data_IF_208715232527
#
_entry.id   IF_208715232527
#
_cell.length_a   1.000
_cell.length_b   1.000
_cell.length_c   1.000
_cell.angle_alpha   90.00
_cell.angle_beta   90.00
_cell.angle_gamma   90.00
#
_symmetry.space_group_name_H-M   'P 1'
#
loop_
_entity.id
_entity.type
_entity.pdbx_description
1 polymer ?
#
# COMPACT_ATOMS: atom_id res chain seq x y z
N UNK A 1 2.43 10.06 18.80
CA UNK A 1 2.74 11.38 18.74
C UNK A 1 3.20 11.75 17.23
N UNK A 2 2.28 12.47 16.29
CA UNK A 2 2.71 13.12 15.21
C UNK A 2 3.92 14.28 15.36
N UNK A 3 4.98 14.13 14.89
CA UNK A 3 6.04 14.78 14.88
C UNK A 3 6.12 15.26 13.06
N UNK A 4 5.72 16.40 13.18
CA UNK A 4 5.67 17.13 12.12
C UNK A 4 7.16 17.78 11.68
N UNK A 5 7.06 17.93 10.15
CA UNK A 5 8.58 17.97 9.78
C UNK A 5 9.04 19.69 9.36
N UNK A 6 7.76 20.44 9.97
CA UNK A 6 8.03 21.95 10.43
C UNK A 6 9.26 22.43 11.77
N UNK A 7 10.13 23.24 11.32
CA UNK A 7 11.11 23.60 12.35
C UNK A 7 9.88 24.03 13.44
N UNK A 8 10.40 22.80 15.18
CA UNK A 8 9.79 23.57 15.97
C UNK A 8 10.08 24.95 16.50
N UNK A 9 8.81 25.49 16.10
CA UNK A 9 8.48 26.95 17.13
C UNK A 9 8.93 27.22 18.73
N UNK A 10 10.61 28.26 18.40
CA UNK A 10 11.45 28.81 18.87
C UNK A 10 10.20 29.87 20.13
N UNK A 11 11.12 30.05 21.05
CA UNK A 11 10.00 31.00 21.71
C UNK A 11 10.92 32.57 21.03
N UNK A 12 11.46 32.53 20.12
CA UNK A 12 11.99 33.59 19.48
C UNK A 12 11.52 33.73 17.97
N UNK A 13 10.54 32.76 17.64
CA UNK A 13 10.21 32.82 16.86
C UNK A 13 8.44 33.26 16.81
N UNK A 14 8.37 33.39 18.13
CA UNK A 14 7.25 34.00 18.62
C UNK A 14 7.11 35.64 18.87
N UNK A 15 8.07 35.90 19.33
CA UNK A 15 8.43 37.27 19.59
C UNK A 15 8.43 37.86 18.03
N UNK A 16 8.47 37.74 17.44
CA UNK A 16 8.19 38.33 16.03
C UNK A 16 6.78 38.51 15.35
N UNK A 17 6.04 37.75 15.65
CA UNK A 17 4.60 37.24 15.35
C UNK A 17 3.66 37.69 16.58
N UNK A 18 2.96 39.01 16.18
CA UNK A 18 1.58 39.06 17.37
C UNK A 18 0.85 38.73 16.65
N UNK A 19 0.11 38.03 17.87
CA UNK A 19 -1.23 37.05 17.75
C UNK A 19 -2.32 37.63 16.96
N UNK A 20 -2.97 37.20 16.59
CA UNK A 20 -4.70 37.41 15.54
C UNK A 20 -5.37 37.94 16.92
N UNK A 21 -5.49 38.94 17.33
CA UNK A 21 -6.42 39.55 17.83
C UNK A 21 -7.62 38.92 17.60
N UNK A 22 -9.21 38.89 18.75
CA UNK A 22 -9.79 38.47 18.30
C UNK A 22 -11.11 39.11 17.99
N UNK A 23 -10.68 40.59 18.31
CA UNK A 23 -11.78 42.00 17.53
C UNK A 23 -11.55 42.34 16.14
N UNK A 24 -9.90 41.75 16.13
CA UNK A 24 -9.36 42.11 14.17
C UNK A 24 -10.35 41.61 12.84
N UNK A 25 -10.68 42.26 11.83
CA UNK A 25 -11.08 41.93 11.35
C UNK A 25 -10.29 40.93 10.27
N UNK A 26 -8.81 40.46 10.67
CA UNK A 26 -8.13 39.02 9.96
C UNK A 26 -8.42 37.98 10.53
N UNK A 27 -8.68 38.01 12.21
CA UNK A 27 -9.16 37.24 12.77
C UNK A 27 -10.71 36.43 12.38
N UNK A 28 -11.81 37.46 11.99
CA UNK A 28 -13.09 37.12 11.85
C UNK A 28 -13.22 36.45 10.17
N UNK A 29 -11.59 37.10 9.23
CA UNK A 29 -11.81 36.42 7.72
C UNK A 29 -11.21 35.20 8.21
N UNK A 30 -10.09 34.53 8.90
CA UNK A 30 -9.94 33.49 9.40
C UNK A 30 -10.95 32.53 9.80
N UNK A 31 -11.81 32.76 10.63
CA UNK A 31 -12.35 32.02 11.55
C UNK A 31 -13.71 32.03 10.63
N UNK A 32 -14.10 32.79 9.11
CA UNK A 32 -15.15 32.30 8.57
C UNK A 32 -14.52 31.49 7.68
N UNK A 33 -13.56 31.49 7.28
CA UNK A 33 -12.86 30.36 6.25
C UNK A 33 -12.69 28.86 6.86
N UNK A 34 -12.04 29.03 7.97
CA UNK A 34 -11.78 27.72 8.84
C UNK A 34 -13.18 26.96 9.09
N UNK A 35 -14.25 27.67 9.69
CA UNK A 35 -15.61 27.23 10.12
C UNK A 35 -16.37 26.95 9.21
N UNK A 36 -15.95 27.28 7.79
CA UNK A 36 -17.47 27.20 6.78
C UNK A 36 -17.86 26.02 6.49
N UNK A 37 -18.87 25.80 6.76
CA UNK A 37 -19.46 24.08 6.28
C UNK A 37 -19.09 22.85 5.21
N UNK A 38 -18.59 23.80 4.22
CA UNK A 38 -18.60 22.54 3.29
C UNK A 38 -17.01 22.16 3.30
N UNK A 39 -16.03 23.38 4.19
CA UNK A 39 -14.40 22.68 4.26
C UNK A 39 -14.39 21.58 5.92
N UNK A 40 -15.36 21.99 6.37
CA UNK A 40 -15.87 20.90 7.41
C UNK A 40 -16.22 19.77 7.25
N UNK A 41 -17.21 19.88 6.05
CA UNK A 41 -17.70 18.52 5.79
C UNK A 41 -17.16 17.96 4.71
N UNK A 42 -15.80 18.20 3.89
CA UNK A 42 -14.93 17.99 2.73
C UNK A 42 -13.97 17.59 3.94
N UNK A 43 -13.38 18.29 5.43
CA UNK A 43 -12.41 17.31 5.81
C UNK A 43 -12.56 16.10 6.58
N UNK A 44 -13.29 16.35 6.93
CA UNK A 44 -14.51 14.76 7.55
C UNK A 44 -14.19 13.65 6.85
N UNK A 45 -14.11 14.01 5.50
CA UNK A 45 -13.36 12.77 4.27
C UNK A 45 -11.98 13.09 3.86
N UNK A 46 -11.54 13.83 4.16
CA UNK A 46 -9.70 13.99 4.57
C UNK A 46 -9.47 12.79 5.37
N UNK A 47 -9.27 11.75 4.50
CA UNK A 47 -8.27 10.70 5.14
C UNK A 47 -7.15 11.06 5.36
N UNK A 48 -6.55 10.82 7.32
CA UNK A 48 -5.15 11.21 7.04
C UNK A 48 -4.51 10.70 6.12
N UNK A 49 -3.57 11.89 5.52
CA UNK A 49 -2.55 11.89 4.60
C UNK A 49 -1.90 10.29 4.30
N UNK A 50 -2.46 9.63 3.97
CA UNK A 50 -1.78 8.47 3.61
C UNK A 50 -0.64 8.52 2.76
N UNK A 51 0.07 8.22 3.09
CA UNK A 51 1.65 7.88 1.51
C UNK A 51 1.08 6.74 1.31
N UNK A 52 0.46 6.67 -0.09
CA UNK A 52 0.52 5.29 -0.88
C UNK A 52 1.43 4.72 -1.45
N UNK A 53 2.74 5.26 -1.42
CA UNK A 53 3.98 5.13 -2.46
C UNK A 53 4.55 3.54 -1.85
N UNK A 54 4.24 3.30 -1.36
CA UNK A 54 4.61 1.56 -0.39
C UNK A 54 3.47 0.64 -1.24
N UNK A 55 2.55 0.84 -0.84
CA UNK A 55 1.03 0.37 -1.70
C UNK A 55 1.81 0.38 -3.46
N UNK A 56 1.95 1.21 -3.77
CA UNK A 56 2.05 1.27 -5.14
C UNK A 56 3.25 0.73 -5.27
N UNK A 57 4.47 0.30 -4.83
CA UNK A 57 5.50 -0.17 -4.68
C UNK A 57 5.53 -1.69 -5.11
N UNK A 58 4.40 -2.27 -3.98
CA UNK A 58 3.83 -3.13 -4.11
C UNK A 58 3.12 -3.83 -5.46
N UNK A 59 2.20 -3.06 -5.57
CA UNK A 59 1.41 -2.78 -7.05
C UNK A 59 2.31 -3.28 -8.41
N UNK A 60 3.22 -2.31 -8.01
CA UNK A 60 4.46 -2.35 -9.06
C UNK A 60 4.89 -3.95 -8.92
N UNK A 61 5.03 -4.54 -8.62
CA UNK A 61 5.30 -5.57 -7.99
C UNK A 61 4.98 -6.68 -8.57
N UNK A 62 3.70 -6.85 -8.00
CA UNK A 62 1.94 -7.79 -8.36
C UNK A 62 2.26 -7.65 -9.89
N UNK A 63 2.15 -6.43 -10.83
CA UNK A 63 2.00 -6.27 -12.30
C UNK A 63 3.10 -6.99 -12.76
N UNK A 64 3.88 -6.84 -12.66
CA UNK A 64 5.37 -7.62 -12.92
C UNK A 64 5.19 -9.07 -12.92
N UNK A 65 5.22 -9.42 -11.67
CA UNK A 65 4.85 -11.50 -12.03
C UNK A 65 3.28 -11.41 -12.38
N UNK A 66 2.36 -11.01 -12.44
CA UNK A 66 1.34 -11.44 -12.54
C UNK A 66 0.64 -10.48 -13.57
N UNK A 67 1.34 -10.06 -14.98
CA UNK A 67 0.49 -9.55 -15.55
C UNK A 67 -0.34 -9.32 -16.19
N UNK A 68 -1.45 -8.45 -16.19
CA UNK A 68 -2.97 -8.47 -16.65
C UNK A 68 -3.25 -9.31 -18.08
N UNK A 69 -2.04 -9.13 -18.80
CA UNK A 69 -2.20 -9.35 -20.33
C UNK A 69 -1.89 -11.00 -20.53
N UNK A 70 -1.52 -11.91 -19.27
CA UNK A 70 -1.87 -13.34 -19.30
C UNK A 70 -2.92 -13.83 -18.69
N UNK A 71 -3.32 -15.34 -19.02
CA UNK A 71 -4.24 -16.00 -18.19
C UNK A 71 -3.28 -16.58 -17.26
N UNK A 72 -3.55 -17.01 -16.08
CA UNK A 72 -3.08 -17.90 -14.71
C UNK A 72 -3.92 -18.71 -14.55
N UNK A 73 -3.80 -19.85 -14.44
CA UNK A 73 -4.34 -20.93 -13.40
C UNK A 73 -4.63 -19.95 -11.70
N UNK A 74 -5.32 -20.47 -10.73
CA UNK A 74 -5.79 -19.84 -9.75
C UNK A 74 -4.35 -20.52 -9.03
N UNK A 75 -3.80 -21.71 -9.19
CA UNK A 75 -2.29 -21.96 -8.29
C UNK A 75 -1.31 -21.35 -8.76
N UNK A 76 -1.08 -20.82 -9.78
CA UNK A 76 -0.05 -20.27 -10.26
C UNK A 76 -0.56 -18.83 -10.32
N UNK A 77 -1.02 -18.88 -9.59
CA UNK A 77 -1.54 -17.04 -9.51
C UNK A 77 -1.35 -16.44 -8.38
N UNK A 78 -1.81 -17.70 -7.09
CA UNK A 78 -0.99 -17.52 -6.00
C UNK A 78 0.48 -17.41 -6.12
N UNK A 79 0.63 -18.49 -6.12
CA UNK A 79 2.35 -18.53 -5.85
C UNK A 79 3.09 -17.47 -6.39
N UNK A 80 2.72 -17.02 -7.64
CA UNK A 80 3.36 -15.75 -8.33
C UNK A 80 2.98 -14.47 -7.46
N UNK A 81 1.71 -14.05 -7.32
CA UNK A 81 1.13 -13.26 -5.53
C UNK A 81 2.59 -13.35 -4.56
N UNK A 82 2.64 -14.87 -4.22
CA UNK A 82 3.32 -15.08 -2.81
C UNK A 82 4.65 -14.69 -3.15
N UNK A 83 5.13 -15.02 -4.70
CA UNK A 83 6.54 -14.65 -4.94
C UNK A 83 6.93 -13.14 -5.04
N UNK A 84 5.84 -12.10 -5.52
CA UNK A 84 5.87 -11.12 -5.51
C UNK A 84 5.88 -10.22 -3.92
N UNK A 85 4.94 -10.90 -3.01
CA UNK A 85 5.67 -10.60 -1.61
C UNK A 85 6.68 -10.80 -0.72
N UNK A 86 7.37 -11.82 -1.37
CA UNK A 86 8.70 -12.26 -0.54
C UNK A 86 9.61 -11.17 -1.47
N UNK A 87 9.51 -10.79 -2.54
CA UNK A 87 10.37 -10.03 -3.42
C UNK A 87 10.64 -8.75 -2.54
N UNK A 88 8.73 -7.85 -2.62
CA UNK A 88 8.88 -7.09 -1.86
C UNK A 88 9.86 -7.13 -0.11
N UNK A 89 9.40 -7.98 0.52
CA UNK A 89 9.87 -8.11 1.96
C UNK A 89 10.86 -8.46 2.02
N UNK A 90 11.50 -8.94 1.16
CA UNK A 90 13.47 -9.17 1.33
C UNK A 90 14.18 -7.86 0.39
N UNK A 91 13.18 -6.80 -0.38
CA UNK A 91 14.00 -5.54 -0.89
C UNK A 91 13.27 -3.97 0.12
N UNK A 92 12.41 -3.84 1.21
CA UNK A 92 11.49 -2.84 1.51
C UNK A 92 12.43 -2.26 2.41
N UNK A 93 13.57 -2.54 2.70
CA UNK A 93 14.03 -2.14 4.15
C UNK A 93 15.94 -1.90 3.92
N UNK A 94 15.95 -1.95 2.47
CA UNK A 94 17.42 -1.78 1.73
C UNK A 94 17.99 -0.02 2.09
N UNK A 95 19.30 -0.41 2.71
CA UNK A 95 19.64 0.81 2.99
C UNK A 95 20.29 1.49 2.06
N UNK A 96 20.69 2.96 2.19
CA UNK A 96 21.13 4.06 1.22
C UNK A 96 22.87 3.28 0.79
N UNK A 97 23.21 3.03 -0.33
CA UNK A 97 24.05 2.84 -0.85
C UNK A 97 25.23 3.86 -0.43
N UNK A 98 26.42 3.47 0.02
CA UNK A 98 27.38 4.52 0.32
C UNK A 98 28.56 4.04 -1.26
N UNK A 99 29.44 5.08 -1.39
CA UNK A 99 30.50 5.17 -2.34
C UNK A 99 31.81 4.05 -1.53
N UNK A 100 32.68 3.84 -2.01
CA UNK A 100 33.68 3.01 -1.95
C UNK A 100 34.75 3.67 -0.59
N UNK A 101 34.52 5.07 -0.86
CA UNK A 101 35.05 5.88 0.45
C UNK A 101 33.84 6.08 1.97
N UNK A 102 32.81 5.57 1.74
CA UNK A 102 32.16 5.92 2.89
C UNK A 102 30.81 6.96 2.53
N UNK A 103 31.11 7.44 2.08
CA UNK A 103 30.04 8.59 1.67
C UNK A 103 28.86 8.17 1.33
N UNK A 104 27.85 8.76 1.76
CA UNK A 104 26.30 8.28 1.51
C UNK A 104 26.07 8.84 -0.02
N UNK A 105 25.00 7.85 -0.77
CA UNK A 105 24.85 8.11 -2.25
C UNK A 105 23.33 8.56 -2.46
N UNK A 106 23.61 10.05 -3.45
CA UNK A 106 22.26 10.26 -3.80
C UNK A 106 21.99 10.77 -5.38
N UNK A 107 20.57 10.77 -5.44
CA UNK A 107 20.47 11.23 -7.07
C UNK A 107 19.50 12.52 -7.25
N UNK A 108 19.73 12.68 -8.15
CA UNK A 108 19.19 13.80 -8.83
C UNK A 108 17.88 13.47 -9.37
N UNK A 109 16.39 13.81 -8.72
CA UNK A 109 15.13 13.36 -9.95
C UNK A 109 14.19 14.93 -9.55
N UNK A 110 13.93 15.00 -10.68
CA UNK A 110 12.69 16.30 -11.18
C UNK A 110 11.57 16.05 -10.25
N UNK A 111 11.14 16.70 -9.44
CA UNK A 111 10.16 16.36 -8.79
C UNK A 111 8.75 18.06 -9.34
N UNK A 112 7.70 17.75 -9.75
CA UNK A 112 6.22 18.52 -9.88
C UNK A 112 6.05 19.58 -9.08
N UNK A 113 5.87 18.98 -8.00
CA UNK A 113 5.28 19.42 -6.90
C UNK A 113 6.20 20.61 -6.73
N UNK A 114 7.58 20.52 -6.47
CA UNK A 114 8.71 21.42 -5.99
C UNK A 114 9.00 22.59 -7.02
N UNK A 115 8.80 22.07 -8.28
CA UNK A 115 8.91 22.80 -9.84
C UNK A 115 10.75 22.93 -10.12
N UNK A 116 11.44 21.67 -9.47
CA UNK A 116 12.95 21.41 -9.87
C UNK A 116 13.21 19.97 -9.55
N UNK A 117 14.99 20.19 -9.53
CA UNK A 117 15.19 19.01 -9.17
C UNK A 117 15.45 19.00 -7.57
N UNK A 118 15.36 17.49 -7.09
CA UNK A 118 15.27 16.99 -5.38
C UNK A 118 16.22 15.93 -5.84
N UNK A 119 17.20 16.21 -4.57
CA UNK A 119 17.98 15.24 -3.88
C UNK A 119 17.46 13.93 -3.42
N UNK A 120 17.15 12.56 -3.83
CA UNK A 120 16.89 11.71 -3.49
C UNK A 120 17.88 10.51 -2.93
N UNK A 121 17.72 10.10 -1.67
CA UNK A 121 18.77 8.78 -1.21
C UNK A 121 18.79 7.94 -2.02
N UNK A 122 19.87 7.34 -2.58
CA UNK A 122 20.05 6.38 -3.48
C UNK A 122 19.97 4.75 -2.83
N UNK A 123 18.59 4.09 -2.76
CA UNK A 123 18.95 2.60 -1.86
C UNK A 123 20.05 1.63 -2.35
N UNK A 124 20.52 0.75 -1.86
CA UNK A 124 21.78 -0.44 -2.27
C UNK A 124 21.16 -1.21 -3.42
N UNK A 125 21.77 -2.04 -4.49
CA UNK A 125 20.95 -3.00 -5.54
C UNK A 125 20.21 -3.90 -5.19
N UNK A 126 19.24 -4.07 -5.20
CA UNK A 126 17.97 -5.54 -4.73
C UNK A 126 19.15 -6.66 -5.29
N UNK A 127 18.96 -7.28 -3.95
CA UNK A 127 18.94 -8.94 -3.49
C UNK A 127 18.02 -9.61 -4.20
N UNK A 128 18.08 -10.63 -4.73
CA UNK A 128 17.57 -12.06 -4.98
C UNK A 128 17.92 -13.23 -4.69
N UNK A 129 18.76 -13.21 -3.53
CA UNK A 129 19.29 -14.71 -3.10
C UNK A 129 17.93 -15.46 -2.21
N UNK A 130 16.63 -14.58 -1.82
CA UNK A 130 15.52 -15.58 -2.06
C UNK A 130 14.99 -16.38 -2.40
N UNK A 131 15.28 -16.28 -4.24
CA UNK A 131 14.92 -17.00 -5.32
C UNK A 131 15.90 -18.27 -5.27
N UNK A 132 17.37 -18.04 -5.18
CA UNK A 132 18.41 -19.02 -5.18
C UNK A 132 17.73 -20.14 -3.78
N UNK A 133 17.53 -19.73 -2.61
CA UNK A 133 16.76 -20.41 -1.59
C UNK A 133 15.76 -21.39 -2.14
N UNK A 134 14.92 -20.47 -2.70
CA UNK A 134 13.57 -21.61 -2.65
C UNK A 134 13.97 -22.35 -4.00
N UNK A 135 14.76 -22.08 -4.76
CA UNK A 135 14.82 -22.93 -5.82
C UNK A 135 16.16 -24.24 -5.36
N UNK A 136 16.51 -23.77 -3.99
CA UNK A 136 17.50 -25.06 -3.38
C UNK A 136 15.87 -26.01 -3.22
N UNK A 137 15.21 -25.47 -2.25
CA UNK A 137 14.50 -26.34 -1.29
C UNK A 137 13.74 -26.84 -2.25
N UNK A 138 13.69 -26.41 -3.58
CA UNK A 138 12.51 -27.24 -4.36
C UNK A 138 13.18 -28.54 -4.72
N UNK A 139 14.37 -28.57 -5.38
CA UNK A 139 15.83 -29.39 -5.17
C UNK A 139 15.70 -30.50 -4.66
N UNK A 140 15.73 -29.91 -3.15
CA UNK A 140 15.65 -30.85 -2.12
C UNK A 140 14.59 -31.74 -2.20
N UNK A 141 13.22 -30.83 -1.96
CA UNK A 141 12.49 -31.73 -1.90
C UNK A 141 11.99 -32.60 -3.31
N UNK A 142 12.46 -32.36 -4.29
CA UNK A 142 12.20 -33.19 -5.66
C UNK A 142 13.43 -34.88 -5.61
N UNK A 143 14.31 -34.58 -4.45
CA UNK A 143 15.31 -35.50 -4.27
C UNK A 143 14.90 -36.51 -3.37
N UNK A 144 14.12 -35.40 -1.78
CA UNK A 144 13.49 -36.27 -1.32
C UNK A 144 12.04 -37.38 -1.26
N UNK A 145 11.40 -36.45 -2.31
CA UNK A 145 10.06 -37.46 -2.34
C UNK A 145 9.81 -37.48 -3.00
N UNK A 146 9.04 -39.14 -2.92
CA UNK A 146 8.66 -39.96 -3.87
C UNK A 146 8.26 -39.35 -5.04
N UNK A 147 7.14 -38.30 -4.89
CA UNK A 147 6.52 -37.46 -5.66
C UNK A 147 5.56 -36.23 -5.21
N UNK A 148 6.05 -35.27 -5.76
CA UNK A 148 6.05 -33.70 -5.39
C UNK A 148 4.35 -33.69 -6.00
N UNK A 149 3.83 -34.59 -7.03
CA UNK A 149 1.98 -34.35 -6.75
C UNK A 149 1.67 -34.84 -5.61
N UNK A 150 2.11 -36.00 -5.16
CA UNK A 150 1.34 -36.47 -3.97
C UNK A 150 1.27 -35.04 -2.04
N UNK A 151 2.11 -34.87 -2.20
CA UNK A 151 2.47 -33.49 -1.63
C UNK A 151 1.86 -32.48 -1.79
N UNK A 152 1.71 -31.75 -2.81
CA UNK A 152 0.90 -30.79 -3.64
C UNK A 152 -0.43 -30.77 -3.30
N UNK A 153 -0.87 -32.07 -3.51
CA UNK A 153 -2.61 -32.79 -3.26
C UNK A 153 -3.18 -32.41 -1.59
N UNK A 154 -2.39 -32.90 -1.26
CA UNK A 154 -2.26 -32.27 0.34
C UNK A 154 -2.85 -31.13 0.48
N UNK A 155 -1.45 -30.08 0.30
CA UNK A 155 -2.02 -28.67 0.17
C UNK A 155 -2.89 -28.32 0.44
N UNK A 156 -3.35 -29.05 -1.41
CA UNK A 156 -4.55 -28.26 -2.10
C UNK A 156 -6.33 -28.70 -1.34
N UNK A 157 -5.99 -29.67 -0.63
CA UNK A 157 -7.04 -30.11 0.02
C UNK A 157 -7.35 -28.84 1.12
N UNK A 158 -6.81 -28.41 2.02
CA UNK A 158 -6.73 -27.18 2.80
C UNK A 158 -7.24 -25.77 2.49
N UNK A 159 -7.16 -26.11 1.03
CA UNK A 159 -7.77 -24.65 0.55
C UNK A 159 -8.79 -24.79 0.11
N UNK A 160 -8.79 -26.12 -0.65
CA UNK A 160 -10.45 -26.68 -1.26
C UNK A 160 -11.70 -26.44 -0.29
N UNK A 161 -11.67 -26.73 0.90
CA UNK A 161 -12.38 -26.69 2.18
C UNK A 161 -13.22 -25.16 2.01
N UNK A 162 -12.12 -24.48 1.73
CA UNK A 162 -13.46 -22.69 1.57
C UNK A 162 -14.21 -23.14 -0.10
N UNK A 163 -15.27 -23.24 -0.14
CA UNK A 163 -15.83 -23.80 -1.13
C UNK A 163 -15.89 -22.62 -2.46
N UNK A 164 -15.59 -22.68 -3.57
CA UNK A 164 -14.51 -21.78 -4.67
C UNK A 164 -16.31 -20.98 -5.12
N UNK A 165 -16.55 -20.10 -4.55
CA UNK A 165 -17.96 -19.12 -5.01
C UNK A 165 -17.32 -18.86 -6.46
N UNK A 166 -17.22 -19.17 -7.64
CA UNK A 166 -16.52 -18.69 -8.74
C UNK A 166 -17.94 -18.09 -9.33
N UNK A 167 -18.23 -16.85 -10.00
CA UNK A 167 -19.22 -16.09 -10.78
C UNK A 167 -20.14 -17.27 -11.70
N UNK A 168 -19.41 -18.54 -12.64
CA UNK A 168 -20.70 -19.12 -12.91
C UNK A 168 -21.24 -20.02 -11.88
N UNK A 169 -20.75 -20.26 -10.48
CA UNK A 169 -21.51 -20.58 -9.15
C UNK A 169 -23.18 -20.04 -9.01
N UNK A 170 -23.50 -19.23 -9.82
CA UNK A 170 -25.01 -18.54 -10.04
C UNK A 170 -25.79 -20.05 -9.86
N UNK A 171 -25.72 -21.04 -10.73
CA UNK A 171 -26.48 -22.23 -10.26
C UNK A 171 -26.67 -22.62 -8.89
N UNK A 172 -28.07 -21.81 -7.99
CA UNK A 172 -28.54 -22.17 -7.13
C UNK A 172 -28.77 -20.70 -6.00
N UNK A 173 -28.00 -19.85 -6.48
CA UNK A 173 -27.82 -18.16 -6.00
C UNK A 173 -29.80 -17.93 -6.53
N UNK A 174 -30.27 -17.76 -5.74
CA UNK A 174 -31.79 -16.89 -6.05
C UNK A 174 -31.34 -15.35 -6.02
N UNK A 175 -32.25 -14.82 -6.93
CA UNK A 175 -31.63 -13.17 -6.80
C UNK A 175 -32.49 -12.92 -5.99
N UNK A 176 -31.94 -12.28 -4.91
CA UNK A 176 -33.02 -11.37 -3.83
C UNK A 176 -34.02 -10.67 -4.80
N UNK A 177 -34.86 -10.10 -4.10
CA UNK A 177 -36.20 -9.42 -4.46
C UNK A 177 -35.21 -7.99 -4.52
N UNK A 178 -35.68 -6.84 -5.33
CA UNK A 178 -35.19 -5.64 -5.14
C UNK A 178 -35.74 -4.77 -4.00
N UNK A 179 -36.34 -5.71 -3.18
CA UNK A 179 -37.04 -4.26 -1.71
C UNK A 179 -35.60 -4.77 -0.98
N UNK A 180 -35.40 -6.44 -1.12
CA UNK A 180 -34.18 -7.16 0.16
C UNK A 180 -33.05 -6.05 -0.26
N UNK A 181 -32.69 -6.18 -1.44
CA UNK A 181 -31.41 -5.97 -1.67
C UNK A 181 -31.41 -4.21 -1.58
N UNK A 182 -32.14 -3.61 -1.65
CA UNK A 182 -32.19 -1.90 -1.01
C UNK A 182 -32.13 -1.46 0.02
N UNK A 183 -32.83 -2.95 1.20
CA UNK A 183 -32.99 -2.69 2.56
C UNK A 183 -31.94 -2.86 2.66
N UNK A 184 -30.88 -4.17 2.03
CA UNK A 184 -29.83 -4.36 2.84
C UNK A 184 -28.51 -3.22 2.03
N UNK A 185 -28.34 -2.70 1.25
CA UNK A 185 -27.79 -1.77 0.56
C UNK A 185 -27.78 -0.49 1.62
N UNK A 186 -28.87 -0.12 1.94
CA UNK A 186 -29.25 1.17 3.33
C UNK A 186 -28.79 0.76 4.90
N UNK A 187 -28.99 -0.14 4.74
CA UNK A 187 -28.70 -0.88 6.12
C UNK A 187 -27.15 -0.19 6.41
N UNK A 188 -26.17 -1.01 5.48
CA UNK A 188 -24.61 0.04 5.29
C UNK A 188 -24.80 0.95 5.92
N UNK A 189 -25.04 2.17 5.69
CA UNK A 189 -25.25 3.36 6.15
C UNK A 189 -25.95 3.92 6.89
N UNK A 190 -26.54 3.29 7.81
CA UNK A 190 -27.38 3.26 9.38
C UNK A 190 -27.08 3.58 10.14
N UNK A 191 -25.16 3.28 10.03
CA UNK A 191 -24.54 3.51 11.35
C UNK A 191 -23.49 3.92 10.81
N UNK A 192 -23.63 5.30 10.50
CA UNK A 192 -22.55 6.09 10.11
C UNK A 192 -22.77 7.91 10.85
#
# INVERSE_FOLDING_TARGET
MLKCEHKLYSEEDGSSRPWLERSSKAFGTLQKVVMDKRLLKKLDKVTEGIHTGELESIHSLYTKYVPKRKMFTEESFQARLRLAALDHNHNIDREQAQTKKGALQFKLQYSKPAGGSVVKAMKTPKSYNFRREIMIGVVERCLSASSMRSELAEHRHTDAEKEKRTLGAHKGLVKPSKEDAVAHHLSRFVNK
#
